data_IF_200629965317
#
_entry.id   IF_200629965317
#
_cell.length_a   1.000
_cell.length_b   1.000
_cell.length_c   1.000
_cell.angle_alpha   90.00
_cell.angle_beta   90.00
_cell.angle_gamma   90.00
#
_symmetry.space_group_name_H-M   'P 1'
#
loop_
_entity.id
_entity.type
_entity.pdbx_description
1 polymer ?
#
# COMPACT_ATOMS: atom_id res chain seq x y z
N UNK A 1 28.19 -0.95 -1.40
CA UNK A 1 27.13 -1.28 0.02
C UNK A 1 26.28 -2.00 -0.60
N UNK A 2 25.41 -3.15 0.32
CA UNK A 2 24.09 -3.05 0.12
C UNK A 2 22.90 -2.23 0.95
N UNK A 3 21.93 -2.15 0.13
CA UNK A 3 21.48 -1.54 0.23
C UNK A 3 20.04 -1.78 1.13
N UNK A 4 20.19 -0.80 2.21
CA UNK A 4 18.81 -0.56 3.22
C UNK A 4 17.93 -1.37 2.61
N UNK A 5 16.68 -2.33 3.64
CA UNK A 5 15.59 -2.33 2.62
C UNK A 5 14.66 -1.76 3.64
N UNK A 6 13.69 -1.27 2.65
CA UNK A 6 12.49 -0.22 3.00
C UNK A 6 12.20 -0.60 4.99
N UNK A 7 11.41 0.01 5.51
CA UNK A 7 10.18 -0.81 6.42
C UNK A 7 9.14 -0.48 6.25
N UNK A 8 8.18 -1.73 6.22
CA UNK A 8 6.68 -2.18 5.15
C UNK A 8 5.95 -2.29 6.48
N UNK A 9 4.96 -1.24 6.82
CA UNK A 9 3.88 -1.62 7.69
C UNK A 9 3.40 -2.98 8.18
N UNK A 10 2.98 -3.47 8.99
CA UNK A 10 1.96 -4.50 9.21
C UNK A 10 0.45 -4.02 9.22
N UNK A 11 -0.23 -5.00 8.76
CA UNK A 11 -1.82 -4.96 8.92
C UNK A 11 -2.17 -5.90 10.64
N UNK A 12 -3.25 -5.24 11.10
CA UNK A 12 -3.37 -5.22 12.56
C UNK A 12 -5.26 -5.29 12.43
N UNK A 13 -6.19 -5.86 13.77
CA UNK A 13 -7.09 -5.91 13.66
C UNK A 13 -7.62 -4.72 15.16
N UNK A 14 -8.41 -4.34 15.12
CA UNK A 14 -8.90 -3.55 16.03
C UNK A 14 -8.67 -3.95 17.19
N UNK A 15 -8.47 -5.25 17.44
CA UNK A 15 -8.15 -5.77 18.73
C UNK A 15 -7.15 -5.87 19.41
N UNK A 16 -6.16 -6.00 18.05
CA UNK A 16 -4.45 -6.21 17.88
C UNK A 16 -3.96 -4.40 18.47
N UNK A 17 -4.70 -3.60 18.03
CA UNK A 17 -4.02 -1.82 18.07
C UNK A 17 -4.98 -1.35 18.67
N UNK A 18 -6.05 -2.28 19.78
CA UNK A 18 -6.13 -1.78 21.04
C UNK A 18 -4.73 -2.16 21.82
N UNK A 19 -4.50 -3.25 22.09
CA UNK A 19 -3.74 -4.31 22.85
C UNK A 19 -2.39 -3.33 22.25
N UNK A 20 -2.11 -2.48 21.35
CA UNK A 20 -0.72 -1.87 21.15
C UNK A 20 -1.08 -0.61 22.47
N UNK A 21 -2.31 0.23 22.12
CA UNK A 21 -2.36 1.33 22.95
C UNK A 21 -2.48 0.75 24.63
N UNK A 22 -2.74 -0.33 25.08
CA UNK A 22 -2.43 -0.91 25.73
C UNK A 22 -1.02 -0.71 26.61
N UNK A 23 0.12 -1.23 25.66
CA UNK A 23 1.07 -1.23 25.77
C UNK A 23 1.77 -0.21 25.62
N UNK A 24 2.12 0.90 24.63
CA UNK A 24 2.99 1.91 24.37
C UNK A 24 2.03 2.78 24.93
N UNK A 25 0.98 2.83 25.26
CA UNK A 25 0.07 4.48 25.75
C UNK A 25 -0.22 5.61 24.85
N UNK A 26 0.74 5.47 23.91
CA UNK A 26 0.75 6.68 22.46
C UNK A 26 1.53 5.74 21.51
N UNK A 27 0.82 6.06 20.20
CA UNK A 27 0.98 5.94 18.70
C UNK A 27 0.96 7.08 18.38
N UNK A 28 2.00 7.73 17.18
CA UNK A 28 1.84 8.59 16.01
C UNK A 28 1.30 7.80 14.90
N UNK A 29 0.34 8.89 14.11
CA UNK A 29 -0.43 8.45 13.35
C UNK A 29 0.22 9.88 12.53
N UNK A 30 -0.26 9.24 10.68
CA UNK A 30 -0.04 10.24 10.09
C UNK A 30 -0.98 9.95 8.68
N UNK A 31 -1.63 10.50 8.07
CA UNK A 31 -1.99 10.17 6.75
C UNK A 31 -1.39 9.08 5.97
N UNK A 32 -2.31 8.18 5.53
CA UNK A 32 -1.65 7.23 4.71
C UNK A 32 -1.37 8.08 3.17
N UNK A 33 -0.49 8.26 2.48
CA UNK A 33 -0.33 8.48 1.44
C UNK A 33 -0.43 7.80 0.39
N UNK A 34 -0.93 7.92 -0.92
CA UNK A 34 -1.60 6.51 -1.96
C UNK A 34 -0.07 7.03 -3.57
N UNK A 35 0.41 6.93 -3.10
CA UNK A 35 1.75 7.67 -4.24
C UNK A 35 3.28 6.88 -4.85
N UNK A 36 4.22 6.97 -4.70
CA UNK A 36 6.00 5.86 -5.24
C UNK A 36 6.46 5.90 -3.62
N UNK A 37 6.51 5.14 -3.46
CA UNK A 37 7.27 4.81 -2.38
C UNK A 37 8.70 5.35 -2.72
N UNK A 38 9.82 6.53 -2.06
CA UNK A 38 11.25 6.45 -1.98
C UNK A 38 11.81 6.48 -1.20
N UNK A 39 13.52 6.34 -1.10
CA UNK A 39 14.50 6.21 0.00
C UNK A 39 15.25 6.74 -1.20
N UNK A 40 16.59 7.52 -0.07
CA UNK A 40 17.39 8.17 -0.48
C UNK A 40 18.76 7.11 -0.41
N UNK A 41 19.41 6.49 -0.97
CA UNK A 41 20.42 5.93 -0.45
C UNK A 41 21.60 6.34 -1.41
N UNK A 42 22.69 6.63 -0.92
CA UNK A 42 24.06 6.85 -1.38
C UNK A 42 23.65 7.77 -2.47
N UNK A 43 23.30 8.48 -2.66
CA UNK A 43 22.58 9.66 -3.25
C UNK A 43 22.04 9.45 -4.46
N UNK A 44 21.60 7.90 -4.50
CA UNK A 44 20.09 7.31 -5.24
C UNK A 44 18.97 7.41 -5.05
N UNK A 45 17.63 8.25 -5.57
CA UNK A 45 16.76 7.89 -4.94
C UNK A 45 15.99 6.58 -5.61
N UNK A 46 15.80 5.96 -4.88
CA UNK A 46 15.64 4.24 -4.93
C UNK A 46 13.57 4.19 -4.13
N UNK A 47 13.21 3.53 -5.54
CA UNK A 47 11.93 2.93 -5.21
C UNK A 47 11.55 1.62 -4.20
N UNK A 48 10.35 1.58 -3.49
CA UNK A 48 10.65 0.21 -2.67
C UNK A 48 11.01 -1.41 -2.63
N UNK A 49 11.37 -1.26 -4.16
CA UNK A 49 12.38 -2.40 -4.60
C UNK A 49 13.61 -2.32 -4.75
N UNK A 50 14.27 -1.20 -4.31
CA UNK A 50 15.55 -0.87 -4.38
C UNK A 50 15.90 -0.57 -6.00
N UNK A 51 14.91 -0.04 -6.98
CA UNK A 51 15.49 0.48 -7.90
C UNK A 51 15.24 1.77 -8.05
N UNK A 52 16.46 2.50 -9.29
CA UNK A 52 16.25 3.76 -9.41
C UNK A 52 14.68 4.01 -9.61
N UNK A 53 14.83 5.69 -8.71
CA UNK A 53 13.53 6.46 -9.51
C UNK A 53 14.01 6.65 -11.11
N UNK A 54 12.90 6.37 -12.10
CA UNK A 54 13.22 6.53 -13.60
C UNK A 54 13.30 7.85 -13.76
N UNK A 55 12.42 8.62 -13.24
CA UNK A 55 12.28 10.47 -14.10
C UNK A 55 13.71 10.62 -13.88
N UNK A 56 14.45 11.25 -14.48
CA UNK A 56 15.45 12.00 -14.63
C UNK A 56 15.37 13.15 -13.90
N UNK A 57 14.51 13.67 -14.03
CA UNK A 57 14.31 15.29 -13.47
C UNK A 57 14.02 14.75 -11.41
N UNK A 58 13.03 13.99 -11.77
CA UNK A 58 12.81 13.82 -9.70
C UNK A 58 14.30 13.24 -9.37
N UNK A 59 14.26 12.08 -10.03
CA UNK A 59 16.24 11.72 -9.81
C UNK A 59 17.02 12.75 -9.44
N UNK A 60 17.56 14.23 -10.32
CA UNK A 60 18.17 14.99 -10.45
C UNK A 60 18.17 15.79 -9.08
N UNK A 61 17.20 15.74 -8.31
CA UNK A 61 16.19 17.19 -7.33
C UNK A 61 16.52 16.08 -6.48
N UNK A 62 16.21 14.92 -6.30
CA UNK A 62 16.31 14.09 -4.80
C UNK A 62 17.68 13.57 -4.66
N UNK A 63 19.06 13.08 -5.65
CA UNK A 63 19.94 13.04 -5.95
C UNK A 63 21.08 13.76 -4.54
N UNK A 64 20.65 15.25 -4.00
CA UNK A 64 21.25 15.76 -3.46
C UNK A 64 21.68 15.04 -2.25
N UNK A 65 22.60 14.72 -1.16
CA UNK A 65 23.40 14.10 -0.47
C UNK A 65 22.86 14.65 0.52
N UNK A 66 22.57 16.08 1.00
CA UNK A 66 21.46 16.37 2.16
C UNK A 66 20.55 15.45 2.49
N UNK A 67 19.87 15.21 1.16
CA UNK A 67 18.75 13.97 1.48
C UNK A 67 18.75 12.48 2.06
N UNK A 68 19.92 12.35 1.94
CA UNK A 68 20.76 11.16 2.19
C UNK A 68 20.47 10.55 3.41
N UNK A 69 19.40 8.92 3.32
CA UNK A 69 18.89 8.81 4.42
C UNK A 69 17.14 8.80 4.55
N UNK A 70 16.58 9.73 3.90
CA UNK A 70 15.32 9.94 3.87
C UNK A 70 14.53 9.09 3.17
N UNK A 71 13.60 8.94 3.89
CA UNK A 71 12.14 7.31 3.63
C UNK A 71 10.72 8.47 3.25
N UNK A 72 10.46 8.32 2.38
CA UNK A 72 8.71 9.36 1.91
C UNK A 72 8.18 8.31 0.93
N UNK A 73 7.52 9.67 0.60
CA UNK A 73 6.34 8.97 -0.75
C UNK A 73 6.25 10.32 -1.91
N UNK A 74 6.80 9.71 -3.07
CA UNK A 74 6.77 11.21 -4.28
C UNK A 74 5.20 10.87 -4.94
N UNK A 75 4.65 12.08 -4.84
CA UNK A 75 3.54 12.47 -5.04
C UNK A 75 3.09 13.92 -6.82
N UNK A 76 2.42 13.36 -7.20
CA UNK A 76 2.60 14.87 -8.04
C UNK A 76 0.86 15.03 -7.94
N UNK A 77 1.16 16.40 -7.35
CA UNK A 77 -0.50 17.02 -7.63
C UNK A 77 -0.91 16.88 -6.15
N UNK A 78 -1.86 17.13 -5.65
CA UNK A 78 -2.90 16.67 -4.20
C UNK A 78 -2.79 15.38 -3.76
N UNK A 79 -2.47 14.96 -2.48
CA UNK A 79 -2.20 13.84 -2.19
C UNK A 79 -3.49 13.13 -1.97
N UNK A 80 -4.60 14.45 -1.90
CA UNK A 80 -6.11 13.74 -1.45
C UNK A 80 -6.52 13.49 -2.91
N UNK A 81 -6.33 13.83 -3.95
CA UNK A 81 -6.91 13.66 -5.62
C UNK A 81 -7.09 12.34 -5.49
N UNK A 82 -8.42 11.40 -6.08
CA UNK A 82 -9.18 10.30 -6.09
C UNK A 82 -7.77 9.69 -7.09
N UNK A 83 -7.16 10.61 -8.49
CA UNK A 83 -6.95 9.63 -8.89
C UNK A 83 -5.14 9.83 -9.12
N UNK A 84 -4.91 10.27 -8.09
CA UNK A 84 -3.52 10.89 -7.45
C UNK A 84 -2.12 9.52 -7.78
N UNK A 85 -2.50 8.30 -7.39
CA UNK A 85 -1.84 7.48 -7.82
C UNK A 85 -1.43 7.37 -8.75
N UNK A 86 -2.68 7.27 -10.03
CA UNK A 86 -2.62 7.17 -11.24
C UNK A 86 -1.49 8.29 -12.11
N UNK A 87 -1.64 9.44 -11.66
CA UNK A 87 -1.03 10.41 -12.08
C UNK A 87 0.52 10.36 -12.16
N UNK A 88 1.01 10.27 -10.57
CA UNK A 88 1.83 9.89 -9.88
C UNK A 88 3.02 8.67 -10.33
N UNK A 89 2.56 7.86 -10.63
CA UNK A 89 3.13 6.57 -10.85
C UNK A 89 3.29 6.67 -12.73
N UNK A 90 2.05 7.50 -13.54
CA UNK A 90 2.71 7.87 -15.11
C UNK A 90 3.70 8.70 -14.81
N UNK A 91 3.88 9.59 -13.87
CA UNK A 91 5.13 10.43 -13.78
C UNK A 91 6.70 9.72 -13.10
N UNK A 92 6.30 9.25 -12.96
CA UNK A 92 7.57 8.66 -11.53
C UNK A 92 8.26 7.31 -12.61
N UNK A 93 6.78 6.75 -13.41
CA UNK A 93 8.03 5.92 -14.34
C UNK A 93 8.32 6.07 -15.63
N UNK A 94 8.17 7.48 -15.85
CA UNK A 94 8.22 8.00 -17.44
C UNK A 94 9.99 8.94 -17.27
N UNK A 95 10.71 7.81 -18.37
CA UNK A 95 12.45 8.43 -17.96
C UNK A 95 11.97 10.01 -17.96
N UNK A 96 11.55 10.54 -18.89
CA UNK A 96 11.40 12.18 -19.32
C UNK A 96 10.53 12.91 -18.94
N UNK A 97 10.51 14.14 -18.81
CA UNK A 97 9.70 15.48 -18.41
C UNK A 97 10.00 15.98 -17.03
N UNK A 98 9.28 16.49 -16.64
CA UNK A 98 9.60 17.50 -15.04
C UNK A 98 8.19 17.97 -14.51
N UNK A 99 7.58 16.61 -14.24
CA UNK A 99 6.33 16.98 -13.24
C UNK A 99 6.36 17.53 -12.25
N UNK A 100 5.59 18.87 -12.04
CA UNK A 100 4.78 19.06 -10.33
C UNK A 100 5.19 18.34 -9.42
N UNK A 101 5.84 17.99 -8.67
CA UNK A 101 5.70 16.57 -7.71
C UNK A 101 6.27 17.18 -6.16
N UNK A 102 6.03 16.50 -5.22
CA UNK A 102 6.43 16.78 -3.79
C UNK A 102 6.72 14.99 -3.45
N UNK A 103 8.02 14.88 -2.46
CA UNK A 103 8.37 13.84 -1.71
C UNK A 103 7.94 14.04 -0.45
N UNK A 104 6.95 13.38 -0.18
CA UNK A 104 6.69 13.26 1.52
C UNK A 104 7.37 12.71 2.57
N UNK A 105 8.52 13.42 3.01
CA UNK A 105 9.10 12.77 4.11
C UNK A 105 8.88 12.60 5.46
N UNK A 106 8.25 10.53 5.63
CA UNK A 106 7.97 10.40 6.91
C UNK A 106 9.03 9.62 8.05
N UNK A 107 10.11 9.49 7.97
CA UNK A 107 10.98 8.59 8.48
C UNK A 107 12.62 9.02 7.61
N UNK A 108 13.81 8.66 8.66
CA UNK A 108 15.11 8.80 7.66
C UNK A 108 15.65 7.95 8.75
N UNK A 109 16.12 6.63 7.42
CA UNK A 109 16.89 5.57 8.25
C UNK A 109 18.37 5.01 8.68
N UNK A 110 19.11 6.45 8.94
CA UNK A 110 20.44 6.88 8.82
C UNK A 110 20.72 6.62 10.15
N UNK A 111 19.28 7.26 11.00
CA UNK A 111 19.35 7.62 12.72
C UNK A 111 19.05 6.54 13.55
N UNK A 112 20.35 6.12 14.22
CA UNK A 112 20.24 5.11 15.40
C UNK A 112 18.97 4.87 16.33
N UNK A 113 18.46 6.72 16.55
CA UNK A 113 17.00 6.25 17.12
C UNK A 113 15.80 5.68 17.32
N UNK A 114 14.83 5.60 18.15
CA UNK A 114 13.57 5.63 18.06
C UNK A 114 12.54 6.08 17.03
N UNK A 115 11.51 5.99 16.50
CA UNK A 115 11.24 7.25 15.78
C UNK A 115 10.64 8.41 16.05
N UNK A 116 10.43 8.70 17.58
CA UNK A 116 10.70 10.11 18.26
C UNK A 116 12.23 10.67 17.57
N UNK A 117 12.58 9.88 18.26
CA UNK A 117 14.51 10.73 18.02
C UNK A 117 14.52 11.11 16.45
N UNK A 118 13.79 10.23 15.74
CA UNK A 118 14.35 10.36 13.82
C UNK A 118 13.62 11.12 13.95
N UNK A 119 11.87 11.91 14.20
CA UNK A 119 11.00 12.79 13.95
C UNK A 119 12.02 13.83 14.05
N UNK A 120 12.47 13.99 15.15
CA UNK A 120 13.05 15.23 15.70
C UNK A 120 14.24 15.76 14.78
N UNK A 121 15.06 14.56 14.83
CA UNK A 121 16.43 14.86 13.56
C UNK A 121 15.72 15.80 12.28
N UNK A 122 14.42 15.34 11.52
CA UNK A 122 14.16 15.54 10.79
C UNK A 122 14.04 16.71 10.77
N UNK A 123 12.90 17.45 11.95
CA UNK A 123 12.49 18.70 12.20
C UNK A 123 13.91 19.52 12.41
N UNK A 124 15.00 19.21 12.75
CA UNK A 124 15.91 19.71 12.94
C UNK A 124 16.86 19.84 11.64
N UNK A 125 16.97 18.99 10.90
CA UNK A 125 17.63 19.10 9.73
C UNK A 125 16.84 20.05 8.30
N UNK A 126 15.01 19.62 9.05
CA UNK A 126 14.39 20.49 8.02
C UNK A 126 14.35 20.60 6.79
N UNK A 127 13.97 19.71 5.83
CA UNK A 127 14.71 19.03 4.60
C UNK A 127 13.66 20.14 3.54
N UNK A 128 12.30 20.79 4.26
CA UNK A 128 11.61 21.73 3.51
C UNK A 128 12.18 22.90 3.25
N UNK A 129 13.18 23.34 3.87
CA UNK A 129 13.77 24.38 3.70
C UNK A 129 14.82 24.36 2.98
N UNK A 130 15.46 23.21 2.41
CA UNK A 130 16.17 22.80 1.56
C UNK A 130 15.58 23.40 -0.21
N UNK A 131 14.46 22.55 -0.25
CA UNK A 131 14.21 22.40 -1.77
C UNK A 131 12.51 22.37 -1.09
N UNK A 132 11.71 23.37 -2.40
CA UNK A 132 10.03 23.27 -2.21
C UNK A 132 9.51 22.12 -2.56
N UNK A 133 10.26 20.74 -3.25
CA UNK A 133 9.35 19.75 -3.67
C UNK A 133 9.99 19.13 -2.49
N UNK A 134 10.31 18.93 -1.11
CA UNK A 134 10.48 18.28 0.15
C UNK A 134 9.76 18.92 1.04
N UNK A 135 8.64 18.17 1.47
CA UNK A 135 8.07 18.35 2.84
C UNK A 135 7.81 17.08 3.97
N UNK A 136 8.18 18.02 5.01
CA UNK A 136 7.99 16.80 6.11
C UNK A 136 6.72 16.49 5.79
N UNK A 137 6.09 14.98 6.08
CA UNK A 137 4.81 14.84 6.70
C UNK A 137 4.49 14.84 8.08
N UNK A 138 3.43 15.62 8.70
CA UNK A 138 2.95 15.79 9.71
C UNK A 138 2.70 14.32 10.53
N UNK A 139 2.73 14.61 11.70
CA UNK A 139 2.18 13.35 12.51
C UNK A 139 2.05 14.13 13.64
N UNK A 140 0.87 13.35 14.13
CA UNK A 140 -0.27 13.35 15.57
C UNK A 140 -0.18 12.37 16.52
N UNK A 141 -0.19 13.11 17.48
CA UNK A 141 0.18 11.66 18.62
C UNK A 141 -1.74 11.17 18.99
N UNK A 142 -1.80 10.30 18.57
CA UNK A 142 -3.05 8.98 19.37
C UNK A 142 -2.79 8.14 20.30
N UNK A 143 -3.81 8.51 21.51
CA UNK A 143 -3.72 7.38 22.88
C UNK A 143 -4.70 6.40 22.84
N UNK A 144 -5.56 5.98 22.15
CA UNK A 144 -6.81 5.16 22.54
C UNK A 144 -7.26 4.89 20.87
N UNK A 145 -8.24 4.40 20.68
CA UNK A 145 -9.02 3.35 19.49
C UNK A 145 -10.03 4.44 18.91
N UNK A 146 -10.52 5.34 20.17
CA UNK A 146 -11.95 6.19 19.97
C UNK A 146 -10.64 8.09 18.92
N UNK A 147 -9.33 7.92 19.75
CA UNK A 147 -8.76 9.26 18.76
C UNK A 147 -8.67 8.97 17.24
N UNK A 148 -8.13 7.05 17.38
CA UNK A 148 -7.58 6.64 16.39
C UNK A 148 -8.81 6.57 14.85
N UNK A 149 -9.68 5.99 15.48
CA UNK A 149 -11.19 6.22 14.89
C UNK A 149 -11.81 7.86 14.33
N UNK A 150 -11.82 8.45 15.09
CA UNK A 150 -11.99 9.86 14.39
C UNK A 150 -10.74 10.53 13.69
N UNK A 151 -9.26 10.44 14.09
CA UNK A 151 -8.51 10.07 13.18
C UNK A 151 -8.75 10.22 11.48
N UNK A 152 -9.02 8.50 11.71
CA UNK A 152 -9.06 7.53 10.71
C UNK A 152 -10.12 8.50 9.52
N UNK A 153 -11.34 8.49 10.25
CA UNK A 153 -12.42 9.40 9.43
C UNK A 153 -11.75 10.79 9.07
N UNK A 154 -11.34 11.62 9.77
CA UNK A 154 -10.94 12.58 8.89
C UNK A 154 -9.82 12.70 8.17
N UNK A 155 -9.38 11.66 7.77
CA UNK A 155 -7.69 11.44 6.82
C UNK A 155 -9.27 11.35 5.92
N UNK A 156 -10.34 9.74 5.75
CA UNK A 156 -10.89 9.24 4.31
C UNK A 156 -11.67 10.52 4.14
N UNK A 157 -12.44 11.50 4.98
CA UNK A 157 -12.95 12.52 4.28
C UNK A 157 -12.12 13.50 4.05
N UNK A 158 -10.73 14.18 3.70
CA UNK A 158 -10.00 14.42 3.04
C UNK A 158 -9.54 14.05 1.89
N UNK A 159 -10.31 12.89 1.34
CA UNK A 159 -9.68 11.81 0.33
C UNK A 159 -8.38 11.02 0.92
N UNK A 160 -7.26 11.45 1.89
CA UNK A 160 -6.42 10.09 1.98
C UNK A 160 -6.78 8.40 1.98
N UNK A 161 -5.57 7.75 1.91
CA UNK A 161 -5.96 6.17 1.89
C UNK A 161 -6.10 5.42 2.89
N UNK A 162 -5.66 6.73 4.22
CA UNK A 162 -6.36 5.72 5.60
C UNK A 162 -5.18 6.54 6.40
N UNK A 163 -4.79 5.77 7.38
CA UNK A 163 -3.68 6.17 8.45
C UNK A 163 -2.75 4.79 8.73
N UNK A 164 -1.21 5.68 8.85
CA UNK A 164 -0.49 4.93 9.08
C UNK A 164 -0.01 5.42 10.90
N UNK A 165 0.32 4.45 11.49
CA UNK A 165 0.54 4.54 13.24
C UNK A 165 1.83 4.06 13.22
N UNK A 166 2.69 4.54 14.09
CA UNK A 166 3.94 4.35 14.54
C UNK A 166 4.04 4.37 15.75
N UNK A 167 4.81 2.99 16.35
CA UNK A 167 5.69 3.18 17.98
C UNK A 167 6.75 4.51 17.97
N UNK A 168 6.34 5.53 19.05
CA UNK A 168 7.11 6.36 19.08
C UNK A 168 8.79 5.56 19.79
N UNK A 169 8.59 4.40 20.45
CA UNK A 169 10.37 3.94 20.82
C UNK A 169 10.43 2.48 19.69
N UNK A 170 9.73 2.81 18.30
CA UNK A 170 9.92 1.87 17.29
C UNK A 170 11.04 2.05 16.46
N UNK A 171 12.28 1.29 16.70
CA UNK A 171 13.39 1.58 15.55
C UNK A 171 13.43 0.98 14.33
N UNK A 172 13.71 1.66 13.00
CA UNK A 172 13.59 1.47 11.93
C UNK A 172 13.72 0.38 11.16
N UNK A 173 12.88 -0.61 11.16
CA UNK A 173 13.50 -2.28 11.12
C UNK A 173 13.16 -2.57 8.96
N UNK A 174 14.44 -3.22 8.86
CA UNK A 174 14.50 -3.59 7.31
C UNK A 174 13.59 -4.39 7.43
N UNK A 175 12.49 -4.23 7.52
CA UNK A 175 11.57 -5.28 6.28
C UNK A 175 10.35 -4.91 6.38
N UNK A 176 8.99 -6.11 7.17
CA UNK A 176 7.64 -6.02 7.24
C UNK A 176 7.30 -5.84 8.84
N UNK A 177 6.84 -4.62 9.40
CA UNK A 177 6.60 -4.95 11.02
C UNK A 177 5.39 -5.65 10.58
N UNK A 178 5.56 -6.49 12.42
CA UNK A 178 4.66 -7.52 12.87
C UNK A 178 3.21 -6.78 13.33
N UNK A 179 2.43 -7.11 13.48
CA UNK A 179 1.12 -6.86 14.09
C UNK A 179 1.34 -6.80 15.83
N UNK A 180 2.22 -7.28 16.29
CA UNK A 180 2.54 -7.90 17.71
C UNK A 180 3.98 -7.25 17.88
N UNK A 181 4.76 -6.72 16.85
CA UNK A 181 5.76 -5.84 16.79
C UNK A 181 5.33 -4.24 17.08
N UNK A 182 4.23 -3.77 16.56
CA UNK A 182 3.68 -2.56 16.09
C UNK A 182 4.31 -1.08 16.01
N UNK A 183 5.84 -1.46 15.26
CA UNK A 183 6.17 -0.59 15.12
C UNK A 183 5.96 0.37 13.90
N UNK A 184 5.47 -0.17 12.99
CA UNK A 184 4.58 0.94 11.67
C UNK A 184 3.62 -0.41 10.77
N UNK A 185 2.25 0.06 11.71
CA UNK A 185 1.04 -0.37 11.20
C UNK A 185 0.25 0.51 10.23
N UNK A 186 -0.62 0.10 9.21
CA UNK A 186 -1.22 0.36 8.45
C UNK A 186 -2.76 0.37 8.79
N UNK A 187 -3.76 1.47 8.98
CA UNK A 187 -4.93 1.55 9.28
C UNK A 187 -5.98 1.76 8.20
N UNK A 188 -6.34 0.71 7.06
CA UNK A 188 -7.27 1.14 6.39
C UNK A 188 -8.37 -0.16 6.39
N UNK A 189 -9.57 0.44 6.80
CA UNK A 189 -10.99 -0.01 6.64
C UNK A 189 -11.17 -0.52 4.90
N UNK A 190 -11.81 -1.81 5.28
CA UNK A 190 -12.79 -1.75 3.71
C UNK A 190 -13.94 -1.90 3.92
N UNK A 191 -14.98 -1.50 2.82
CA UNK A 191 -16.73 -1.92 2.77
C UNK A 191 -16.84 -2.92 2.20
N UNK A 192 -18.08 -3.28 2.86
CA UNK A 192 -18.63 -4.61 1.90
C UNK A 192 -18.84 -4.28 1.06
N UNK A 193 -19.13 -4.80 0.21
CA UNK A 193 -20.56 -4.70 -1.23
C UNK A 193 -20.56 -5.89 -1.76
N UNK A 194 -21.86 -5.98 -2.46
CA UNK A 194 -22.34 -7.36 -3.32
C UNK A 194 -21.70 -7.86 -5.01
N UNK A 195 -21.25 -8.38 -5.45
CA UNK A 195 -21.26 -8.35 -6.69
C UNK A 195 -22.04 -9.56 -7.33
N UNK A 196 -22.52 -9.64 -8.47
CA UNK A 196 -22.64 -11.17 -9.63
C UNK A 196 -21.60 -11.43 -10.26
N UNK A 197 -21.09 -12.92 -9.88
CA UNK A 197 -20.29 -13.65 -10.64
C UNK A 197 -21.02 -13.75 -12.29
N UNK A 198 -20.10 -13.05 -13.28
CA UNK A 198 -20.28 -13.00 -14.45
C UNK A 198 -19.08 -14.13 -15.24
N UNK A 199 -18.02 -14.39 -14.80
CA UNK A 199 -17.20 -15.58 -15.39
C UNK A 199 -16.15 -15.98 -14.38
N UNK A 200 -14.82 -16.51 -14.59
CA UNK A 200 -13.95 -17.13 -14.05
C UNK A 200 -12.81 -16.52 -14.91
N UNK A 201 -11.40 -16.60 -14.07
CA UNK A 201 -10.42 -16.30 -15.24
C UNK A 201 -9.40 -17.44 -13.90
N UNK A 202 -8.80 -18.52 -14.80
CA UNK A 202 -7.80 -19.49 -14.16
C UNK A 202 -6.49 -18.91 -13.94
N UNK A 203 -6.33 -19.64 -12.59
CA UNK A 203 -4.70 -19.35 -12.14
C UNK A 203 -3.43 -19.60 -13.25
N UNK A 204 -2.65 -19.08 -13.09
CA UNK A 204 -1.69 -19.40 -14.16
C UNK A 204 -0.55 -19.68 -13.28
N UNK A 205 0.30 -20.93 -13.17
CA UNK A 205 1.52 -21.47 -12.85
C UNK A 205 2.59 -20.44 -13.52
N UNK A 206 3.71 -19.47 -12.91
CA UNK A 206 4.86 -18.80 -13.72
C UNK A 206 5.85 -19.50 -13.63
N UNK A 207 6.87 -20.27 -15.13
CA UNK A 207 7.57 -21.15 -14.87
C UNK A 207 8.70 -20.22 -15.17
N UNK A 208 8.47 -19.57 -15.46
CA UNK A 208 9.61 -18.40 -16.36
C UNK A 208 11.09 -18.31 -15.11
N UNK A 209 12.17 -18.33 -15.17
CA UNK A 209 13.44 -18.69 -14.47
C UNK A 209 13.46 -17.64 -13.17
N UNK A 210 13.72 -18.41 -12.30
CA UNK A 210 13.79 -17.56 -11.10
C UNK A 210 15.19 -16.70 -11.07
N UNK A 211 15.45 -15.63 -10.87
CA UNK A 211 16.69 -14.50 -10.33
C UNK A 211 15.98 -14.47 -8.84
N UNK A 212 17.43 -13.68 -8.67
CA UNK A 212 17.93 -13.13 -7.32
C UNK A 212 17.41 -11.55 -7.54
N UNK A 213 16.58 -10.52 -6.82
CA UNK A 213 16.30 -9.52 -6.60
C UNK A 213 17.15 -8.57 -6.11
N UNK A 214 17.12 -7.09 -6.01
CA UNK A 214 18.04 -6.05 -5.56
C UNK A 214 17.69 -6.46 -3.80
N UNK A 215 16.29 -6.94 -3.75
CA UNK A 215 16.37 -7.41 -1.83
C UNK A 215 16.76 -9.04 -1.33
N UNK A 216 17.74 -9.22 -2.61
CA UNK A 216 17.65 -10.78 -2.35
C UNK A 216 16.62 -11.71 -2.14
N UNK A 217 15.81 -11.78 -2.64
CA UNK A 217 14.33 -12.57 -3.05
C UNK A 217 14.41 -13.03 -4.59
N UNK A 218 13.79 -14.59 -4.59
CA UNK A 218 13.62 -14.77 -5.60
C UNK A 218 12.26 -13.97 -6.84
N UNK A 219 12.59 -13.80 -7.53
CA UNK A 219 11.82 -13.20 -8.77
C UNK A 219 11.59 -13.78 -9.99
N UNK A 220 10.88 -14.11 -10.26
CA UNK A 220 10.51 -14.38 -11.83
C UNK A 220 9.84 -13.58 -13.26
N UNK A 221 10.02 -13.43 -13.88
CA UNK A 221 9.03 -12.60 -15.36
C UNK A 221 8.12 -12.75 -15.22
N UNK A 222 7.30 -11.85 -15.65
CA UNK A 222 5.90 -12.24 -15.97
C UNK A 222 5.38 -12.49 -17.17
N UNK A 223 6.29 -12.98 -18.20
CA UNK A 223 6.77 -13.20 -19.90
C UNK A 223 5.03 -13.99 -19.97
N UNK A 224 4.59 -14.41 -20.91
CA UNK A 224 3.32 -15.27 -20.81
C UNK A 224 3.77 -16.97 -21.74
N UNK A 225 5.01 -17.06 -22.28
CA UNK A 225 5.35 -17.97 -22.84
C UNK A 225 5.43 -19.23 -21.93
N UNK A 226 6.09 -19.05 -20.61
CA UNK A 226 6.44 -20.15 -19.65
C UNK A 226 4.71 -20.27 -18.54
N UNK A 227 4.00 -19.61 -18.85
CA UNK A 227 2.77 -19.45 -18.14
C UNK A 227 1.92 -20.39 -18.40
N UNK A 228 1.50 -21.58 -17.33
CA UNK A 228 0.68 -22.48 -17.76
C UNK A 228 -0.35 -22.42 -16.98
N UNK A 229 -1.73 -23.23 -17.36
CA UNK A 229 -2.68 -22.96 -16.79
C UNK A 229 -2.71 -23.99 -15.30
N UNK A 230 -3.17 -23.64 -13.92
CA UNK A 230 -2.98 -24.74 -13.11
C UNK A 230 -4.11 -25.46 -12.47
N UNK A 231 -5.21 -25.65 -13.16
CA UNK A 231 -6.47 -26.23 -13.54
C UNK A 231 -7.29 -25.40 -12.30
N UNK A 232 -7.04 -24.19 -11.40
CA UNK A 232 -7.81 -23.64 -10.14
C UNK A 232 -8.15 -22.45 -10.67
N UNK A 233 -8.79 -21.56 -9.72
CA UNK A 233 -9.58 -20.49 -9.45
C UNK A 233 -8.04 -19.43 -9.26
N UNK A 234 -8.13 -18.20 -10.50
CA UNK A 234 -7.26 -17.35 -10.33
C UNK A 234 -8.03 -16.02 -9.80
N UNK A 235 -8.98 -16.30 -10.43
CA UNK A 235 -9.98 -14.45 -10.06
C UNK A 235 -11.49 -14.51 -10.88
N UNK A 236 -12.34 -14.03 -9.94
CA UNK A 236 -13.98 -14.07 -10.25
C UNK A 236 -14.00 -13.14 -11.24
N UNK A 237 -14.74 -13.16 -12.35
CA UNK A 237 -15.27 -11.95 -12.83
C UNK A 237 -16.53 -11.44 -12.49
N UNK A 238 -16.17 -10.17 -12.00
CA UNK A 238 -17.79 -10.00 -11.01
C UNK A 238 -18.65 -8.50 -11.75
N UNK A 239 -19.83 -8.15 -11.60
CA UNK A 239 -20.51 -6.79 -12.02
C UNK A 239 -21.16 -6.75 -10.60
N UNK A 240 -20.44 -5.39 -10.08
CA UNK A 240 -20.71 -4.76 -8.71
C UNK A 240 -22.57 -4.57 -8.77
N UNK A 241 -23.10 -5.19 -8.28
CA UNK A 241 -24.61 -4.95 -7.75
C UNK A 241 -25.34 -3.98 -7.75
N UNK A 242 -24.48 -2.79 -6.95
CA UNK A 242 -24.87 -1.23 -6.72
C UNK A 242 -24.52 -0.23 -8.23
N UNK A 243 -23.24 -0.62 -8.64
CA UNK A 243 -23.16 0.17 -9.64
C UNK A 243 -23.34 -0.38 -11.08
N UNK A 244 -23.16 -1.46 -11.02
CA UNK A 244 -23.14 -2.06 -12.27
C UNK A 244 -21.70 -2.00 -13.19
N UNK A 245 -20.67 -1.90 -12.16
CA UNK A 245 -19.63 -2.06 -12.68
C UNK A 245 -18.54 -3.15 -13.19
N UNK A 246 -17.95 -3.79 -14.06
CA UNK A 246 -17.31 -5.06 -14.42
C UNK A 246 -15.90 -5.05 -13.85
N UNK A 247 -15.79 -5.67 -12.78
CA UNK A 247 -14.44 -5.72 -12.12
C UNK A 247 -13.79 -7.48 -12.05
N UNK A 248 -12.63 -7.82 -11.60
CA UNK A 248 -12.14 -9.13 -11.17
C UNK A 248 -11.43 -9.23 -9.75
N UNK A 249 -12.29 -9.89 -9.12
CA UNK A 249 -11.90 -10.44 -7.77
C UNK A 249 -10.75 -11.82 -7.67
N UNK A 250 -9.24 -11.20 -7.55
CA UNK A 250 -8.33 -12.23 -7.70
C UNK A 250 -7.45 -12.14 -6.35
N UNK A 251 -8.62 -12.04 -4.84
CA UNK A 251 -8.09 -12.53 -3.76
C UNK A 251 -9.01 -12.88 -2.54
N UNK A 252 -8.47 -13.06 -1.64
CA UNK A 252 -9.59 -13.42 -0.59
C UNK A 252 -9.73 -14.71 -0.72
N UNK A 253 -9.02 -16.03 -1.16
CA UNK A 253 -9.24 -16.86 -1.55
C UNK A 253 -8.06 -18.00 -1.32
N UNK A 254 -8.55 -19.11 -0.03
CA UNK A 254 -7.36 -19.75 -0.01
C UNK A 254 -7.29 -20.93 -1.20
N UNK A 255 -6.32 -22.23 -1.04
CA UNK A 255 -5.84 -23.03 -1.95
C UNK A 255 -7.35 -23.96 -2.24
N UNK A 256 -8.12 -24.47 -0.92
CA UNK A 256 -9.02 -25.09 -0.92
C UNK A 256 -10.28 -24.57 -1.95
N UNK A 257 -10.63 -23.41 -1.39
CA UNK A 257 -11.98 -22.52 -2.25
C UNK A 257 -11.28 -22.13 -3.91
N UNK A 258 -10.43 -21.95 -4.06
CA UNK A 258 -10.04 -22.33 -5.34
C UNK A 258 -10.21 -23.17 -6.22
N UNK A 259 -9.60 -24.16 -5.67
CA UNK A 259 -10.20 -25.78 -6.62
C UNK A 259 -11.90 -25.93 -6.48
N UNK A 260 -11.95 -25.93 -5.03
CA UNK A 260 -13.93 -25.86 -5.27
C UNK A 260 -14.42 -24.91 -6.28
N UNK A 261 -14.16 -23.70 -6.39
CA UNK A 261 -14.94 -22.89 -7.07
C UNK A 261 -14.56 -22.95 -8.85
N UNK A 262 -13.43 -23.60 -9.07
CA UNK A 262 -13.08 -23.58 -10.02
C UNK A 262 -13.91 -24.93 -11.32
N UNK A 263 -14.07 -26.27 -9.56
CA UNK A 263 -14.89 -27.60 -10.06
C UNK A 263 -16.38 -27.28 -10.50
N UNK A 264 -16.66 -26.39 -9.85
CA UNK A 264 -18.05 -26.03 -10.04
C UNK A 264 -18.36 -24.65 -11.23
N UNK A 265 -17.21 -24.10 -11.78
CA UNK A 265 -17.48 -22.59 -12.31
C UNK A 265 -18.69 -22.67 -13.01
N UNK A 266 -19.16 -23.59 -14.02
CA UNK A 266 -19.96 -23.36 -14.50
C UNK A 266 -21.88 -23.09 -13.84
N UNK A 267 -22.05 -23.50 -12.58
CA UNK A 267 -23.13 -23.52 -11.72
C UNK A 267 -22.53 -22.22 -11.04
N UNK A 268 -22.31 -21.59 -11.11
CA UNK A 268 -21.94 -20.70 -10.77
C UNK A 268 -22.11 -18.94 -11.14
N UNK A 269 -22.28 -18.76 -12.24
CA UNK A 269 -22.51 -17.85 -13.38
C UNK A 269 -23.77 -17.21 -12.76
N UNK A 270 -24.22 -16.06 -12.36
CA UNK A 270 -25.44 -15.64 -11.74
C UNK A 270 -25.61 -15.21 -10.21
N UNK A 271 -24.81 -15.89 -9.57
CA UNK A 271 -24.56 -16.00 -8.07
C UNK A 271 -24.07 -15.13 -7.57
N UNK A 272 -24.78 -14.68 -6.43
CA UNK A 272 -23.56 -13.37 -5.21
C UNK A 272 -22.54 -14.07 -4.83
N UNK A 273 -21.71 -12.88 -4.57
CA UNK A 273 -21.08 -12.98 -4.03
C UNK A 273 -20.74 -11.96 -2.79
N UNK A 274 -20.20 -11.96 -1.87
CA UNK A 274 -20.08 -10.67 -0.75
C UNK A 274 -18.20 -10.55 -0.98
N UNK A 275 -17.68 -9.62 -1.37
CA UNK A 275 -16.84 -8.76 -1.16
C UNK A 275 -16.32 -8.02 -0.01
N UNK A 276 -15.23 -7.33 -0.30
CA UNK A 276 -14.81 -5.79 0.35
C UNK A 276 -13.47 -5.05 -0.50
N UNK A 277 -13.98 -4.03 -0.47
CA UNK A 277 -13.02 -2.93 -1.00
C UNK A 277 -12.84 -1.84 -0.65
N UNK A 278 -12.12 -1.33 -0.83
CA UNK A 278 -11.59 0.60 -0.70
C UNK A 278 -12.91 1.38 -1.45
N UNK A 279 -13.08 2.60 -0.37
CA UNK A 279 -14.13 3.48 -0.94
C UNK A 279 -12.93 4.62 -1.75
N UNK A 280 -11.79 4.94 -1.23
CA UNK A 280 -11.25 6.12 -1.53
C UNK A 280 -10.29 6.00 -2.70
N UNK A 281 -10.03 6.12 -3.54
CA UNK A 281 -9.21 6.30 -5.07
C UNK A 281 -9.91 5.35 -5.90
N UNK A 282 -11.25 4.91 -6.11
CA UNK A 282 -12.05 4.21 -7.28
C UNK A 282 -12.28 5.06 -7.82
N UNK A 283 -11.60 4.81 -9.46
CA UNK A 283 -12.41 5.78 -10.34
C UNK A 283 -13.70 5.07 -10.90
N UNK A 284 -13.22 3.75 -11.57
CA UNK A 284 -14.39 3.19 -12.16
C UNK A 284 -14.94 1.56 -11.35
N UNK A 285 -14.10 0.85 -11.36
CA UNK A 285 -14.00 -0.42 -10.62
C UNK A 285 -13.76 -0.23 -9.42
N UNK A 286 -14.51 -1.48 -7.93
CA UNK A 286 -13.92 -0.92 -6.69
C UNK A 286 -12.43 -1.49 -6.43
N UNK A 287 -11.67 -0.85 -5.86
CA UNK A 287 -10.27 -0.95 -5.59
C UNK A 287 -9.86 -1.42 -4.47
N UNK A 288 -9.16 -3.00 -5.01
CA UNK A 288 -8.48 -3.98 -4.15
C UNK A 288 -9.60 -4.97 -3.47
N UNK A 289 -10.52 -5.13 -4.33
CA UNK A 289 -11.25 -6.20 -4.18
C UNK A 289 -11.25 -7.34 -3.47
N UNK A 290 -11.30 -7.78 -2.29
CA UNK A 290 -11.45 -9.43 -1.60
C UNK A 290 -12.31 -9.69 -1.53
N UNK A 291 -12.68 -11.24 -1.39
CA UNK A 291 -13.91 -12.27 -1.76
C UNK A 291 -13.85 -12.73 -0.04
N UNK A 292 -15.13 -12.49 0.31
CA UNK A 292 -15.89 -12.87 1.81
C UNK A 292 -16.30 -13.93 1.65
N UNK A 293 -17.31 -14.80 0.53
CA UNK A 293 -18.14 -15.36 0.37
C UNK A 293 -18.75 -15.46 -0.63
N UNK A 294 -19.62 -16.59 -0.79
CA UNK A 294 -20.74 -17.05 -1.35
C UNK A 294 -22.12 -16.09 -0.61
N UNK A 295 -22.77 -15.22 -1.18
CA UNK A 295 -24.49 -15.22 -0.61
C UNK A 295 -25.17 -15.80 -1.40
N UNK A 296 -26.41 -16.27 -0.36
CA UNK A 296 -27.15 -16.77 -0.67
C UNK A 296 -28.37 -15.34 -1.54
N UNK A 297 -29.22 -16.00 -1.85
CA UNK A 297 -30.11 -14.36 -2.22
C UNK A 297 -31.47 -14.82 -1.45
N UNK A 298 -30.97 -15.51 -0.83
CA UNK A 298 -32.67 -15.23 0.35
C UNK A 298 -32.00 -14.68 1.53
N UNK A 299 -30.67 -14.40 1.35
CA UNK A 299 -30.35 -13.51 2.69
C UNK A 299 -29.98 -11.73 2.52
N UNK A 300 -30.55 -11.71 1.29
CA UNK A 300 -30.75 -10.13 0.51
C UNK A 300 -32.51 -10.28 1.06
N UNK A 301 -32.40 -9.35 2.45
CA UNK A 301 -33.54 -8.69 2.62
C UNK A 301 -33.15 -7.09 3.10
#
# INVERSE_FOLDING_TARGET
>A
MKHVKPMLAGKATDEQISKLFDKVKEMYASPKLDGIRCMIQDGVALSRSLKPIRNEFIQSILSNPMFDGLDGEIISGDPTADDVYRITTGNVMRSTGKPDFTFWVFDSFLHPYPYMGRQHELYHIDPTGIHPNIKILKTVSIFNMEELQAYEKYCLELGYEGVILRDPNGMYKHGRSTAKEGGLIKVKRFEDSEATILGMEEQMKNNNEKKVNELGRGQRSSHKENKIPKGTLGALVCKDKTTGIQFNIGSGFDDATRDQLWKYKDGLIGQAVKYKSFKIGVKDAPRHPVYLGMRDDSDMS
#
